data_IF_101107706885
#
_entry.id   IF_101107706885
#
_cell.length_a   1.000
_cell.length_b   1.000
_cell.length_c   1.000
_cell.angle_alpha   90.00
_cell.angle_beta   90.00
_cell.angle_gamma   90.00
#
_symmetry.space_group_name_H-M   'P 1'
#
loop_
_entity.id
_entity.type
_entity.pdbx_description
1 polymer ?
#
# COMPACT_ATOMS: atom_id res chain seq x y z
N UNK A 1 -2.34 -5.23 -7.08
CA UNK A 1 -1.67 -4.20 -6.48
C UNK A 1 -3.01 -3.73 -5.69
N UNK A 2 -2.90 -3.62 -4.43
CA UNK A 2 -3.99 -3.22 -3.28
C UNK A 2 -3.47 -3.35 -1.95
N UNK A 3 -3.39 -1.74 -1.19
CA UNK A 3 -3.60 -1.29 0.15
C UNK A 3 -4.27 -0.39 -0.08
N UNK A 4 -4.08 0.20 1.42
CA UNK A 4 -5.13 1.29 1.64
C UNK A 4 -5.33 2.24 1.30
N UNK A 5 -4.64 3.20 0.27
CA UNK A 5 -3.73 4.28 -0.72
C UNK A 5 -4.60 3.55 -2.02
N UNK A 6 -4.41 2.50 -2.24
CA UNK A 6 -4.76 2.18 -4.30
C UNK A 6 -5.26 1.15 -3.77
N UNK A 7 -6.52 1.46 -4.13
CA UNK A 7 -8.09 0.45 -4.26
C UNK A 7 -9.09 0.02 -5.61
N UNK A 8 -8.05 0.58 -6.55
CA UNK A 8 -9.01 0.61 -7.90
C UNK A 8 -9.16 -0.98 -8.15
N UNK A 9 -9.08 -1.94 -7.79
CA UNK A 9 -9.91 -3.41 -8.03
C UNK A 9 -11.17 -3.34 -7.27
N UNK A 10 -11.28 -2.49 -6.56
CA UNK A 10 -12.22 -2.89 -5.55
C UNK A 10 -13.50 -2.63 -6.32
N UNK A 11 -14.12 -1.99 -7.44
CA UNK A 11 -15.24 -1.37 -8.04
C UNK A 11 -15.60 -2.68 -9.28
N UNK A 12 -14.61 -3.99 -9.14
CA UNK A 12 -14.42 -4.55 -10.43
C UNK A 12 -14.03 -5.92 -10.05
N UNK A 13 -12.85 -6.18 -9.94
CA UNK A 13 -11.70 -6.99 -10.03
C UNK A 13 -12.24 -7.95 -8.84
N UNK A 14 -12.63 -7.65 -7.71
CA UNK A 14 -13.03 -8.26 -6.37
C UNK A 14 -14.51 -9.65 -6.54
N UNK A 15 -15.10 -8.89 -7.31
CA UNK A 15 -16.24 -9.61 -7.76
C UNK A 15 -16.36 -10.87 -8.62
N UNK A 16 -15.06 -10.20 -9.80
CA UNK A 16 -15.03 -11.11 -10.50
C UNK A 16 -13.71 -12.49 -10.00
N UNK A 17 -13.44 -12.54 -9.18
CA UNK A 17 -12.40 -13.32 -9.14
C UNK A 17 -13.20 -14.38 -7.81
N UNK A 18 -14.42 -13.61 -7.13
CA UNK A 18 -14.74 -14.33 -6.11
C UNK A 18 -15.96 -15.27 -7.19
N UNK A 19 -16.94 -14.50 -7.90
CA UNK A 19 -17.64 -15.35 -8.72
C UNK A 19 -16.59 -16.85 -9.65
N UNK A 20 -15.56 -16.38 -10.38
CA UNK A 20 -14.42 -17.26 -10.77
C UNK A 20 -13.61 -18.40 -9.42
N UNK A 21 -13.83 -17.89 -8.28
CA UNK A 21 -13.06 -18.59 -7.50
C UNK A 21 -11.66 -18.80 -7.20
N UNK A 22 -11.38 -17.31 -7.68
CA UNK A 22 -9.66 -17.06 -7.82
C UNK A 22 -8.66 -16.60 -6.67
N UNK A 23 -8.11 -17.19 -6.24
CA UNK A 23 -7.48 -16.23 -4.89
C UNK A 23 -6.84 -15.15 -5.26
N UNK A 24 -6.66 -14.56 -4.44
CA UNK A 24 -6.12 -12.82 -4.77
C UNK A 24 -5.16 -13.17 -3.55
N UNK A 25 -3.70 -12.67 -4.42
CA UNK A 25 -2.71 -12.19 -3.69
C UNK A 25 -2.37 -10.61 -3.64
N UNK A 26 -2.67 -9.77 -2.80
CA UNK A 26 -1.81 -8.34 -2.67
C UNK A 26 -0.27 -8.46 -2.44
N UNK A 27 -0.18 -7.62 -3.14
CA UNK A 27 1.35 -6.74 -3.34
C UNK A 27 1.38 -5.34 -3.11
N UNK A 28 2.39 -5.36 -2.64
CA UNK A 28 2.64 -3.52 -2.17
C UNK A 28 1.94 -2.81 -1.12
N UNK A 29 1.37 -3.67 0.02
CA UNK A 29 0.80 -3.60 1.38
C UNK A 29 1.26 -1.98 1.52
N UNK A 30 2.63 -1.76 1.37
CA UNK A 30 3.44 -0.51 2.41
C UNK A 30 3.60 1.00 1.03
N UNK A 31 2.62 0.42 0.34
CA UNK A 31 3.00 1.78 -1.31
C UNK A 31 4.30 1.76 -1.17
N UNK A 32 4.70 0.68 -1.78
CA UNK A 32 6.39 0.62 -1.36
C UNK A 32 7.23 0.81 -0.70
N UNK A 33 6.73 1.67 0.32
CA UNK A 33 7.45 2.05 1.67
C UNK A 33 7.13 3.45 1.88
N UNK A 34 6.23 3.76 0.64
CA UNK A 34 5.88 5.27 1.54
C UNK A 34 5.06 5.52 2.61
N UNK A 35 4.37 4.24 2.47
CA UNK A 35 3.14 4.27 3.47
C UNK A 35 3.87 3.61 4.91
N UNK A 36 5.26 3.61 5.47
CA UNK A 36 6.03 3.46 6.52
C UNK A 36 6.34 4.64 7.08
N UNK A 37 6.11 6.09 6.30
CA UNK A 37 6.43 7.25 6.73
C UNK A 37 7.82 7.54 6.87
N UNK A 38 8.69 6.32 6.35
CA UNK A 38 10.64 7.02 6.28
C UNK A 38 10.74 8.26 5.12
N UNK A 39 10.05 8.28 4.41
CA UNK A 39 10.19 9.17 3.10
C UNK A 39 9.65 10.69 3.26
N UNK A 40 10.73 11.48 2.91
CA UNK A 40 9.92 12.74 2.69
C UNK A 40 9.65 13.28 0.96
N UNK A 41 8.93 13.92 0.74
CA UNK A 41 8.65 14.33 -0.47
C UNK A 41 9.68 14.96 -1.32
N UNK A 42 10.27 15.85 -1.10
CA UNK A 42 11.79 16.55 -1.14
C UNK A 42 12.65 16.18 -0.40
N UNK A 43 12.61 14.67 0.28
CA UNK A 43 14.03 13.95 0.93
C UNK A 43 14.94 13.35 0.06
N UNK A 44 15.97 13.04 0.10
CA UNK A 44 16.97 11.88 -0.55
C UNK A 44 16.55 10.92 0.01
N UNK A 45 16.75 9.88 -1.29
CA UNK A 45 16.62 8.41 -1.11
C UNK A 45 18.05 7.84 -1.04
N UNK A 46 18.27 6.82 -0.42
CA UNK A 46 19.46 6.06 -0.23
C UNK A 46 19.10 5.45 -2.05
N UNK A 47 20.75 5.42 -2.14
CA UNK A 47 21.51 4.78 -3.67
C UNK A 47 20.47 3.40 -3.98
N UNK A 48 20.30 2.73 -5.06
CA UNK A 48 19.49 1.82 -5.32
C UNK A 48 18.68 1.40 -4.51
N UNK A 49 18.00 2.18 -3.70
CA UNK A 49 16.53 1.73 -2.87
C UNK A 49 15.68 1.76 -4.06
N UNK A 50 14.38 1.84 -2.75
CA UNK A 50 13.13 1.15 -4.25
C UNK A 50 12.64 2.37 -5.30
N UNK A 51 13.21 3.99 -4.81
CA UNK A 51 12.68 4.86 -5.08
C UNK A 51 13.94 5.70 -5.42
N UNK A 52 15.14 4.88 -5.93
CA UNK A 52 16.47 5.38 -6.33
C UNK A 52 15.83 5.88 -7.72
N UNK A 53 15.77 7.49 -8.18
CA UNK A 53 15.07 8.07 -9.37
C UNK A 53 16.63 7.55 -10.20
N UNK A 54 17.50 7.04 -10.03
CA UNK A 54 18.59 6.77 -11.45
C UNK A 54 18.63 5.12 -11.25
N UNK A 55 17.85 4.42 -10.75
CA UNK A 55 17.25 3.32 -11.08
C UNK A 55 16.08 2.93 -11.89
N UNK A 56 15.93 1.94 -12.68
CA UNK A 56 14.60 1.86 -13.21
C UNK A 56 13.58 1.03 -12.78
N UNK A 57 13.69 0.91 -11.66
CA UNK A 57 12.51 0.14 -10.57
C UNK A 57 12.36 1.56 -9.85
N UNK A 58 13.10 2.36 -9.25
CA UNK A 58 12.54 3.62 -8.75
C UNK A 58 11.89 4.85 -9.52
N UNK A 59 12.73 4.81 -10.94
CA UNK A 59 11.44 5.31 -11.74
C UNK A 59 10.03 4.83 -12.10
N UNK A 60 9.77 3.65 -11.82
CA UNK A 60 8.65 3.05 -12.01
C UNK A 60 7.62 3.16 -10.55
N UNK A 61 8.37 2.68 -9.34
CA UNK A 61 7.92 3.14 -8.11
C UNK A 61 7.68 4.76 -7.65
N UNK A 62 8.09 5.24 -8.81
CA UNK A 62 8.25 7.14 -8.17
C UNK A 62 7.16 7.37 -9.17
N UNK A 63 7.00 7.21 -9.90
CA UNK A 63 5.36 7.39 -11.16
C UNK A 63 3.88 6.58 -10.67
N UNK A 64 4.37 5.62 -9.82
CA UNK A 64 3.54 4.86 -8.99
C UNK A 64 3.01 5.84 -7.45
N UNK A 65 3.36 5.75 -6.86
CA UNK A 65 3.68 6.34 -5.33
C UNK A 65 4.31 7.71 -4.73
N UNK A 66 5.04 8.27 -5.82
CA UNK A 66 5.97 9.53 -5.43
C UNK A 66 5.54 10.71 -5.87
N UNK A 67 4.43 10.93 -5.58
CA UNK A 67 3.19 12.11 -5.07
C UNK A 67 2.47 13.12 -3.77
N UNK A 68 2.69 14.25 -3.83
CA UNK A 68 2.29 14.55 -3.47
C UNK A 68 0.77 14.49 -2.48
N UNK A 69 -0.04 14.35 -2.97
CA UNK A 69 -0.96 13.29 -2.15
C UNK A 69 -0.62 12.42 -1.58
N UNK A 70 0.18 11.37 -2.11
CA UNK A 70 0.55 10.01 -1.45
C UNK A 70 1.57 10.35 0.23
N UNK A 71 2.31 11.53 0.43
CA UNK A 71 2.98 12.36 2.06
C UNK A 71 1.79 12.71 2.53
N UNK A 72 1.12 13.80 1.33
CA UNK A 72 0.07 14.64 2.78
C UNK A 72 -0.84 13.39 3.56
N UNK A 73 -1.24 12.18 2.55
CA UNK A 73 -2.09 10.99 2.62
C UNK A 73 -1.16 10.51 4.36
N UNK A 74 0.12 10.35 4.11
CA UNK A 74 1.04 9.74 4.96
C UNK A 74 0.96 10.90 6.09
N UNK A 75 1.14 12.10 5.77
CA UNK A 75 1.17 13.20 7.08
C UNK A 75 -0.12 12.90 8.21
N UNK A 76 -1.48 13.12 7.34
CA UNK A 76 -2.55 12.97 8.00
C UNK A 76 -2.72 11.78 8.85
N UNK A 77 -2.23 10.50 8.25
CA UNK A 77 -2.33 9.41 9.07
C UNK A 77 -1.76 9.30 9.65
N UNK A 78 -0.43 9.76 9.80
CA UNK A 78 0.09 9.51 11.15
C UNK A 78 -0.33 10.97 12.25
N UNK A 79 -0.85 11.50 12.36
CA UNK A 79 -1.16 12.87 12.83
C UNK A 79 -2.07 11.86 13.58
N UNK A 80 -3.23 10.98 13.23
CA UNK A 80 -4.43 10.98 13.71
C UNK A 80 -3.92 9.54 14.10
N UNK A 81 -2.92 8.90 13.89
CA UNK A 81 -2.36 7.30 14.54
C UNK A 81 -1.42 7.60 16.20
N UNK A 82 -1.13 8.43 16.77
CA UNK A 82 -0.07 9.62 17.18
C UNK A 82 -0.96 9.12 18.52
N UNK A 83 -2.34 9.91 18.62
CA UNK A 83 -2.86 9.63 20.07
C UNK A 83 -3.10 8.02 20.30
N UNK A 84 -3.24 6.97 19.44
CA UNK A 84 -3.74 5.59 19.58
C UNK A 84 -2.48 4.91 19.82
N UNK A 85 -0.84 5.64 19.76
CA UNK A 85 -0.17 4.48 20.00
C UNK A 85 0.37 3.65 18.79
N UNK A 86 -0.57 3.69 17.72
CA UNK A 86 -0.76 3.13 16.37
C UNK A 86 0.90 3.22 15.57
N UNK A 87 1.34 2.69 15.12
CA UNK A 87 2.22 2.56 13.89
C UNK A 87 1.86 2.53 12.50
N UNK A 88 2.19 3.59 11.36
CA UNK A 88 1.72 3.25 10.24
C UNK A 88 2.01 1.82 9.17
N UNK A 89 2.80 1.04 9.34
CA UNK A 89 2.89 -0.29 9.16
C UNK A 89 2.26 -1.16 9.69
N UNK A 90 1.66 -1.47 11.28
CA UNK A 90 0.61 -1.73 11.99
C UNK A 90 -0.55 -1.38 11.47
N UNK A 91 -0.79 -0.29 11.15
CA UNK A 91 -2.41 0.03 10.17
C UNK A 91 -2.25 -0.28 9.12
N UNK A 92 -1.45 -0.44 8.41
CA UNK A 92 -1.57 -0.40 6.48
C UNK A 92 -1.99 -2.16 6.95
N UNK A 93 -1.31 -3.02 8.06
CA UNK A 93 -1.44 -4.39 7.91
C UNK A 93 -2.68 -4.80 8.62
N UNK A 94 -3.08 -4.00 9.25
CA UNK A 94 -4.62 -4.16 10.09
C UNK A 94 -5.82 -4.03 9.10
N UNK A 95 -5.58 -2.84 8.09
CA UNK A 95 -6.65 -2.70 7.41
C UNK A 95 -6.49 -3.45 6.19
N UNK A 96 -5.49 -4.13 5.95
CA UNK A 96 -5.93 -5.41 4.69
C UNK A 96 -6.41 -6.43 6.08
N UNK A 97 -5.88 -6.71 7.23
CA UNK A 97 -6.27 -7.69 8.02
C UNK A 97 -8.19 -7.54 7.92
N UNK A 98 -7.90 -6.67 8.57
CA UNK A 98 -9.72 -6.66 9.36
C UNK A 98 -10.94 -5.44 8.20
N UNK A 99 -10.11 -4.74 7.18
CA UNK A 99 -11.18 -3.82 7.29
C UNK A 99 -11.25 -3.50 5.46
N UNK A 100 -10.29 -3.98 4.81
CA UNK A 100 -10.25 -4.32 3.38
C UNK A 100 -11.07 -5.58 2.85
N UNK A 101 -11.29 -5.67 1.18
CA UNK A 101 -12.10 -6.94 0.42
C UNK A 101 -11.08 -7.83 0.24
N UNK A 102 -9.97 -8.36 0.97
CA UNK A 102 -9.24 -9.29 1.57
C UNK A 102 -10.25 -10.79 2.01
N UNK A 103 -9.96 -12.20 1.69
CA UNK A 103 -10.81 -12.74 1.71
C UNK A 103 -9.98 -13.88 2.28
N UNK A 104 -9.83 -14.47 3.61
CA UNK A 104 -8.92 -15.19 4.33
C UNK A 104 -9.59 -16.82 4.20
N UNK A 105 -10.75 -17.06 4.23
CA UNK A 105 -11.57 -18.11 3.64
C UNK A 105 -11.25 -18.51 2.38
N UNK A 106 -11.23 -17.54 1.21
CA UNK A 106 -10.78 -18.04 -0.20
C UNK A 106 -9.44 -18.67 -0.01
N UNK A 107 -8.48 -17.64 0.87
CA UNK A 107 -7.37 -18.31 0.28
C UNK A 107 -6.25 -17.34 0.25
N UNK A 108 -7.17 -16.04 0.25
CA UNK A 108 -6.09 -14.80 -0.11
C UNK A 108 -5.33 -14.51 0.36
N UNK A 109 -4.17 -13.68 0.23
CA UNK A 109 -2.67 -13.40 0.81
C UNK A 109 -2.06 -12.46 0.57
N UNK A 110 -1.13 -11.65 1.69
CA UNK A 110 -0.33 -10.81 1.72
C UNK A 110 0.56 -11.21 1.62
N UNK A 111 1.16 -10.39 0.23
CA UNK A 111 3.18 -10.81 -0.31
C UNK A 111 3.47 -9.33 0.65
N UNK A 112 4.10 -9.87 1.53
CA UNK A 112 5.16 -8.68 1.95
C UNK A 112 6.42 -8.65 0.92
N UNK A 113 6.92 -7.46 1.52
CA UNK A 113 8.31 -6.81 0.44
C UNK A 113 9.03 -6.35 2.13
N UNK A 114 10.29 -6.72 1.83
CA UNK A 114 11.64 -6.26 3.15
C UNK A 114 12.94 -6.13 2.17
N UNK A 115 13.70 -5.30 2.98
CA UNK A 115 15.07 -5.28 2.32
C UNK A 115 15.85 -5.51 3.28
N UNK A 116 15.86 -6.18 4.58
CA UNK A 116 16.31 -6.59 5.19
C UNK A 116 15.85 -7.34 6.30
N UNK A 117 16.44 -8.43 7.48
CA UNK A 117 15.97 -8.94 8.23
C UNK A 117 14.62 -8.34 8.99
N UNK A 118 15.09 -7.28 10.06
CA UNK A 118 14.56 -6.30 10.48
C UNK A 118 13.09 -5.88 10.14
N UNK A 119 13.18 -5.21 8.42
CA UNK A 119 11.74 -4.94 8.12
C UNK A 119 11.10 -6.28 7.71
N UNK A 120 11.66 -7.65 7.54
CA UNK A 120 10.86 -8.55 7.46
C UNK A 120 10.01 -8.96 9.06
N UNK A 121 11.23 -9.08 10.10
CA UNK A 121 10.75 -9.27 10.97
C UNK A 121 9.40 -8.60 11.93
N UNK A 122 9.52 -6.90 11.63
CA UNK A 122 8.73 -6.10 11.91
C UNK A 122 7.53 -6.18 11.15
N UNK A 123 7.51 -6.70 9.93
CA UNK A 123 6.08 -6.95 9.13
C UNK A 123 5.40 -8.26 9.53
N UNK A 124 5.98 -9.08 10.42
CA UNK A 124 5.46 -10.30 10.05
C UNK A 124 4.83 -10.26 11.73
N UNK A 125 5.79 -9.07 13.01
CA UNK A 125 4.90 -8.95 14.06
C UNK A 125 4.03 -8.04 14.02
N UNK A 126 3.66 -7.04 13.15
CA UNK A 126 2.60 -6.37 12.57
C UNK A 126 1.45 -7.42 12.30
N UNK A 127 1.82 -7.84 11.31
CA UNK A 127 0.49 -9.26 11.14
C UNK A 127 0.35 -9.90 12.31
N UNK A 128 1.12 -10.59 13.02
CA UNK A 128 0.39 -11.27 14.08
C UNK A 128 0.01 -10.64 15.25
N UNK A 129 0.11 -9.41 15.62
CA UNK A 129 -0.62 -8.48 16.15
C UNK A 129 -1.75 -7.80 15.85
N UNK A 130 -2.04 -8.20 15.00
CA UNK A 130 -3.12 -7.61 14.10
C UNK A 130 -4.67 -7.44 14.67
N UNK A 131 -5.43 -6.20 14.95
CA UNK A 131 -6.47 -6.16 15.22
C UNK A 131 -7.29 -5.14 14.64
N UNK A 132 -8.39 -4.89 15.14
CA UNK A 132 -9.63 -4.08 13.76
C UNK A 132 -8.82 -2.33 14.24
N UNK A 133 -8.83 -1.68 13.41
CA UNK A 133 -8.34 0.08 13.65
C UNK A 133 -9.81 0.65 14.43
N UNK A 134 -9.27 1.50 15.10
CA UNK A 134 -9.97 2.36 15.90
C UNK A 134 -10.93 3.07 14.32
N UNK A 135 -11.84 3.55 15.18
CA UNK A 135 -12.70 4.38 14.22
C UNK A 135 -12.03 5.49 13.58
N UNK A 136 -11.65 6.72 13.92
CA UNK A 136 -11.23 7.67 14.08
C UNK A 136 -9.98 7.47 12.81
N UNK A 137 -9.21 6.39 13.03
CA UNK A 137 -8.27 5.52 12.77
C UNK A 137 -8.72 5.43 10.85
N UNK A 138 -9.95 4.39 10.92
CA UNK A 138 -9.95 4.31 9.62
C UNK A 138 -10.78 5.33 9.09
N UNK A 139 -11.37 5.90 9.60
CA UNK A 139 -12.11 7.40 8.86
C UNK A 139 -10.46 8.30 8.23
N UNK A 140 -9.86 7.94 9.02
CA UNK A 140 -8.36 8.89 8.24
C UNK A 140 -8.08 7.69 7.08
N UNK A 141 -8.14 6.29 7.23
CA UNK A 141 -7.47 5.91 6.05
C UNK A 141 -8.27 5.80 4.59
N UNK A 142 -10.15 6.05 5.03
CA UNK A 142 -10.50 6.45 4.05
C UNK A 142 -10.46 8.13 3.47
N UNK A 143 -10.05 9.04 4.41
CA UNK A 143 -9.77 10.23 3.61
C UNK A 143 -8.58 9.93 2.83
N UNK A 144 -7.47 9.15 3.05
CA UNK A 144 -5.97 9.41 2.66
C UNK A 144 -6.49 8.77 1.09
N UNK A 145 -7.42 7.54 1.50
CA UNK A 145 -7.66 6.81 -0.12
C UNK A 145 -8.30 7.97 -1.30
N UNK A 146 -9.14 9.08 -0.85
CA UNK A 146 -10.12 9.64 -1.09
C UNK A 146 -8.89 10.86 -1.94
N UNK A 147 -7.94 10.86 -0.99
CA UNK A 147 -7.01 11.72 -1.48
C UNK A 147 -5.75 11.46 -2.67
N UNK A 148 -5.62 10.12 -2.51
CA UNK A 148 -5.03 8.77 -3.41
C UNK A 148 -5.20 8.76 -4.75
N UNK A 149 -6.81 8.58 -4.33
CA UNK A 149 -7.69 7.75 -5.69
C UNK A 149 -6.93 8.55 -7.16
N UNK A 150 -7.64 10.07 -7.27
CA UNK A 150 -7.23 10.03 -9.02
C UNK A 150 -5.75 9.80 -9.49
N UNK A 151 -4.90 9.91 -8.37
CA UNK A 151 -3.21 9.70 -8.85
C UNK A 151 -2.85 8.46 -8.47
N UNK A 152 -3.61 7.76 -8.07
CA UNK A 152 -3.67 6.04 -7.85
C UNK A 152 -3.29 5.35 -8.88
N UNK A 153 -1.90 4.38 -9.52
CA UNK A 153 -1.69 3.52 -10.68
C UNK A 153 -2.90 2.68 -10.88
N UNK A 154 -3.25 2.54 -12.20
CA UNK A 154 -3.96 1.42 -12.69
C UNK A 154 -3.38 -0.08 -12.14
N UNK A 155 -4.38 -0.61 -11.79
CA UNK A 155 -4.31 -2.20 -11.48
C UNK A 155 -4.02 -2.94 -12.82
N UNK A 156 -4.17 -2.48 -13.72
CA UNK A 156 -3.38 -3.69 -14.61
C UNK A 156 -3.14 -2.63 -15.83
N UNK A 157 -2.42 -3.14 -16.96
CA UNK A 157 -1.67 -2.58 -17.98
C UNK A 157 -1.75 -3.21 -19.30
N UNK A 158 -2.36 -1.85 -20.01
CA UNK A 158 -1.98 -2.50 -21.89
C UNK A 158 -0.88 -3.26 -22.14
N UNK A 159 -1.00 -3.79 -23.59
CA UNK A 159 0.36 -4.62 -24.10
C UNK A 159 1.13 -3.60 -24.54
N UNK A 160 1.47 -2.42 -25.05
CA UNK A 160 1.35 -1.47 -25.17
C UNK A 160 2.18 -0.67 -24.39
N UNK A 161 1.77 -1.00 -22.78
CA UNK A 161 2.68 -0.30 -21.45
C UNK A 161 3.57 -1.41 -20.90
N UNK A 162 3.15 -2.68 -21.38
CA UNK A 162 4.29 -3.54 -21.48
C UNK A 162 5.41 -3.89 -22.56
N UNK A 163 5.11 -3.62 -23.17
CA UNK A 163 6.27 -3.63 -24.58
C UNK A 163 7.18 -2.56 -24.75
N UNK A 164 6.62 -1.47 -24.22
CA UNK A 164 6.97 0.00 -24.49
C UNK A 164 6.65 0.47 -25.90
N UNK A 165 6.28 1.81 -26.03
CA UNK A 165 5.85 2.12 -27.30
C UNK A 165 7.19 1.49 -28.10
N UNK A 166 6.76 1.39 -29.07
CA UNK A 166 7.16 0.60 -30.35
C UNK A 166 8.00 1.93 -31.20
#
# INVERSE_FOLDING_TARGET
MYNAFTRHIEPELFACLEELNIKFHTYNPLCGGVLTGSYSFDGNVEQGSRFDPNAKQGARYRERYWKKEYFEAVTLLKQVATPHGLDLIQIAFDWLQFHSKMNAARGDGIIIGASSLKHTVQNLDALKMGKPLPKDVLDAVERCWELTRESSPSYFRTKDQMMGAR
#
